data_IF_103107664180
#
_entry.id   IF_103107664180
#
_cell.length_a   1.000
_cell.length_b   1.000
_cell.length_c   1.000
_cell.angle_alpha   90.00
_cell.angle_beta   90.00
_cell.angle_gamma   90.00
#
_symmetry.space_group_name_H-M   'P 1'
#
loop_
_entity.id
_entity.type
_entity.pdbx_description
1 polymer ?
#
# COMPACT_ATOMS: atom_id res chain seq x y z
N UNK A 1 -9.00 9.82 -5.90
CA UNK A 1 -8.27 10.82 -4.91
C UNK A 1 -7.81 12.25 -5.19
N UNK A 2 -6.84 12.24 -6.01
CA UNK A 2 -6.15 13.73 -6.44
C UNK A 2 -7.36 14.66 -6.37
N UNK A 3 -7.77 14.44 -7.52
CA UNK A 3 -8.82 15.39 -7.94
C UNK A 3 -10.00 15.83 -7.02
N UNK A 4 -9.80 15.14 -6.22
CA UNK A 4 -10.58 15.44 -5.43
C UNK A 4 -10.45 16.22 -3.98
N UNK A 5 -9.02 16.49 -4.04
CA UNK A 5 -8.51 17.11 -2.91
C UNK A 5 -8.27 18.59 -3.32
N UNK A 6 -8.35 19.50 -2.52
CA UNK A 6 -7.85 20.65 -2.23
C UNK A 6 -6.22 20.86 -2.78
N UNK A 7 -5.51 21.98 -3.48
CA UNK A 7 -4.35 22.39 -3.70
C UNK A 7 -3.43 22.40 -2.70
N UNK A 8 -3.71 22.16 -1.35
CA UNK A 8 -2.66 22.34 -0.38
C UNK A 8 -3.18 21.07 0.73
N UNK A 9 -4.37 20.18 0.43
CA UNK A 9 -4.88 18.73 0.81
C UNK A 9 -4.04 18.06 1.24
N UNK A 10 -4.40 17.26 2.26
CA UNK A 10 -3.64 16.06 2.68
C UNK A 10 -4.52 14.57 2.34
N UNK A 11 -3.67 13.48 1.84
CA UNK A 11 -4.02 12.30 1.66
C UNK A 11 -3.08 11.55 2.96
N UNK A 12 -4.05 10.79 4.03
CA UNK A 12 -3.13 9.89 4.44
C UNK A 12 -3.92 8.38 4.40
N UNK A 13 -3.01 7.72 3.99
CA UNK A 13 -3.04 6.42 3.66
C UNK A 13 -2.27 5.39 4.88
N UNK A 14 -2.84 4.51 5.08
CA UNK A 14 -3.17 3.81 6.69
C UNK A 14 -2.55 2.03 5.67
N UNK A 15 -1.76 1.36 5.30
CA UNK A 15 -1.57 0.10 4.66
C UNK A 15 -0.38 -1.27 5.26
N UNK A 16 -0.83 -2.08 4.60
CA UNK A 16 0.02 -3.03 5.56
C UNK A 16 1.39 -3.14 5.72
N UNK A 17 2.10 -3.26 6.90
CA UNK A 17 3.77 -2.66 6.64
C UNK A 17 4.46 -4.36 5.96
N UNK A 18 4.89 -3.78 4.60
CA UNK A 18 5.76 -4.75 3.70
C UNK A 18 6.70 -4.20 2.89
N UNK A 19 8.00 -4.83 2.79
CA UNK A 19 8.65 -4.28 2.03
C UNK A 19 9.02 -4.48 0.59
N UNK A 20 8.33 -5.24 0.12
CA UNK A 20 7.99 -6.12 -0.96
C UNK A 20 9.40 -7.07 -1.66
N UNK A 21 10.62 -7.33 -0.48
CA UNK A 21 11.62 -8.33 -0.09
C UNK A 21 11.05 -9.37 0.79
N UNK A 22 10.71 -10.25 -0.46
CA UNK A 22 10.78 -11.66 0.62
C UNK A 22 11.41 -12.30 1.57
N UNK A 23 12.97 -11.69 1.20
CA UNK A 23 13.69 -12.48 2.46
C UNK A 23 13.75 -11.76 3.59
N UNK A 24 13.76 -10.24 3.52
CA UNK A 24 13.28 -9.35 4.89
C UNK A 24 11.76 -9.32 5.10
N UNK A 25 10.83 -9.73 4.57
CA UNK A 25 9.59 -9.71 4.76
C UNK A 25 8.98 -11.33 5.45
N UNK A 26 9.79 -12.31 4.85
CA UNK A 26 9.68 -13.32 5.58
C UNK A 26 9.96 -13.43 7.20
N UNK A 27 10.83 -12.92 7.60
CA UNK A 27 11.05 -12.69 9.08
C UNK A 27 9.32 -12.52 9.76
N UNK A 28 9.08 -11.63 9.45
CA UNK A 28 7.23 -11.98 9.94
C UNK A 28 6.37 -12.73 10.04
N UNK A 29 6.43 -13.12 11.67
CA UNK A 29 5.38 -14.76 11.47
C UNK A 29 4.03 -14.32 11.21
N UNK A 30 3.34 -13.22 10.99
CA UNK A 30 2.52 -13.10 10.53
C UNK A 30 2.04 -13.63 8.61
N UNK A 31 3.40 -13.43 8.10
CA UNK A 31 3.58 -13.28 7.08
C UNK A 31 2.72 -14.52 5.98
N UNK A 32 2.58 -15.71 6.23
CA UNK A 32 1.87 -16.54 5.85
C UNK A 32 0.30 -16.58 5.78
N UNK A 33 -0.31 -15.99 7.07
CA UNK A 33 -1.55 -15.42 7.16
C UNK A 33 -1.87 -14.38 6.48
N UNK A 34 -0.97 -13.29 5.94
CA UNK A 34 -0.97 -12.51 5.10
C UNK A 34 -1.59 -12.78 3.57
N UNK A 35 -0.21 -13.75 3.43
CA UNK A 35 -0.10 -14.25 1.80
C UNK A 35 -1.90 -15.05 2.04
N UNK A 36 -1.87 -15.78 2.67
CA UNK A 36 -3.46 -16.43 2.53
C UNK A 36 -4.61 -15.40 2.58
N UNK A 37 -4.66 -14.22 3.24
CA UNK A 37 -5.80 -13.37 3.01
C UNK A 37 -5.43 -12.53 1.62
N UNK A 38 -4.49 -12.13 1.37
CA UNK A 38 -4.29 -11.96 -0.09
C UNK A 38 -4.65 -13.14 -1.72
N UNK A 39 -4.56 -14.13 -1.50
CA UNK A 39 -5.20 -15.17 -2.51
C UNK A 39 -6.36 -15.47 -2.06
N UNK A 40 -7.05 -15.46 -1.29
CA UNK A 40 -8.19 -16.01 -0.78
C UNK A 40 -9.53 -15.03 -0.90
N UNK A 41 -8.79 -13.61 -0.49
CA UNK A 41 -9.85 -12.43 -0.98
C UNK A 41 -9.85 -11.45 -1.62
N UNK A 42 -8.13 -10.64 -0.98
CA UNK A 42 -7.99 -9.27 -1.50
C UNK A 42 -7.51 -8.94 -3.09
N UNK A 43 -6.48 -10.40 -3.08
CA UNK A 43 -6.32 -10.44 -4.72
C UNK A 43 -7.54 -10.43 -5.39
N UNK A 44 -7.91 -11.68 -5.15
CA UNK A 44 -9.56 -11.78 -6.01
C UNK A 44 -10.23 -11.31 -6.44
N UNK A 45 -10.49 -10.36 -5.20
CA UNK A 45 -11.86 -9.14 -5.31
C UNK A 45 -11.21 -8.45 -6.27
N UNK A 46 -9.35 -7.81 -6.45
CA UNK A 46 -9.43 -6.87 -6.78
C UNK A 46 -9.41 -7.27 -8.60
N UNK A 47 -9.09 -8.47 -8.91
CA UNK A 47 -9.41 -9.17 -10.44
C UNK A 47 -10.66 -9.43 -10.73
N UNK A 48 -11.78 -9.59 -10.11
CA UNK A 48 -12.74 -9.58 -10.49
C UNK A 48 -13.42 -8.77 -11.19
N UNK A 49 -12.53 -7.72 -11.95
CA UNK A 49 -13.10 -6.87 -12.77
C UNK A 49 -11.61 -6.36 -13.36
N UNK A 50 -12.46 -6.30 -15.02
CA UNK A 50 -10.82 -6.08 -16.02
C UNK A 50 -10.05 -4.48 -15.79
N UNK A 51 -8.66 -4.49 -15.42
CA UNK A 51 -7.76 -3.83 -15.13
C UNK A 51 -7.70 -3.53 -13.98
N UNK A 52 -8.15 -4.40 -12.53
CA UNK A 52 -7.45 -4.69 -11.32
C UNK A 52 -6.50 -4.82 -11.15
N UNK A 53 -5.53 -4.06 -10.71
CA UNK A 53 -4.41 -4.38 -10.39
C UNK A 53 -3.71 -5.42 -9.67
N UNK A 54 -4.83 -5.87 -8.49
CA UNK A 54 -3.93 -7.34 -8.18
C UNK A 54 -2.91 -7.54 -6.92
N UNK A 55 -2.62 -5.93 -6.21
CA UNK A 55 -1.51 -6.43 -5.63
C UNK A 55 -1.60 -7.08 -4.30
N UNK A 56 -3.26 -6.86 -3.58
CA UNK A 56 -3.49 -8.15 -2.11
C UNK A 56 -2.27 -7.73 -1.39
N UNK A 57 -2.88 -8.26 0.02
CA UNK A 57 -2.10 -7.60 1.39
C UNK A 57 -1.00 -7.05 1.46
N UNK A 58 -0.20 -7.82 0.25
CA UNK A 58 1.34 -7.51 0.83
C UNK A 58 1.98 -6.88 -0.34
N UNK A 59 1.02 -6.29 -1.75
CA UNK A 59 1.92 -5.84 -2.99
C UNK A 59 1.80 -4.68 -2.85
N UNK A 60 1.35 -3.62 -1.66
CA UNK A 60 1.69 -2.31 -1.80
C UNK A 60 2.42 -1.48 -1.36
N UNK A 61 3.18 -2.12 -0.99
CA UNK A 61 5.22 -2.00 -0.57
C UNK A 61 4.93 -0.42 -0.51
N UNK A 62 5.84 0.12 0.27
CA UNK A 62 6.20 1.59 -0.05
C UNK A 62 6.71 2.11 -1.30
N UNK A 63 7.81 1.22 -2.27
CA UNK A 63 8.35 1.99 -3.53
C UNK A 63 6.97 1.59 -4.45
N UNK A 64 5.97 0.64 -4.18
CA UNK A 64 4.22 0.21 -4.82
C UNK A 64 3.42 2.00 -4.78
N UNK A 65 3.63 2.07 -3.49
CA UNK A 65 2.64 2.93 -3.02
C UNK A 65 3.02 4.41 -3.27
N UNK A 66 4.47 4.88 -3.30
CA UNK A 66 5.38 6.38 -3.72
C UNK A 66 4.78 5.83 -5.31
N UNK A 67 5.36 5.08 -6.42
CA UNK A 67 5.28 4.86 -7.65
C UNK A 67 3.99 5.65 -8.28
N UNK A 68 2.51 4.81 -7.49
CA UNK A 68 0.78 5.04 -7.65
C UNK A 68 0.41 6.47 -6.90
N UNK A 69 1.27 6.96 -6.37
CA UNK A 69 1.08 8.41 -5.78
C UNK A 69 1.31 9.19 -7.21
N UNK A 70 2.85 9.19 -7.07
CA UNK A 70 3.58 10.16 -8.32
C UNK A 70 2.67 9.93 -9.76
N UNK A 71 2.25 8.31 -10.24
CA UNK A 71 1.62 8.30 -11.07
C UNK A 71 0.11 9.17 -11.24
N UNK A 72 -0.57 9.15 -9.72
CA UNK A 72 -1.75 9.73 -9.47
C UNK A 72 -1.72 11.30 -9.83
N UNK A 73 -0.73 11.84 -9.72
CA UNK A 73 -0.21 13.51 -9.33
C UNK A 73 0.27 14.38 -8.69
N UNK A 74 0.56 13.37 -7.40
CA UNK A 74 1.08 13.83 -6.25
C UNK A 74 2.66 14.22 -6.19
N UNK A 75 2.79 15.03 -5.84
CA UNK A 75 4.47 15.55 -5.85
C UNK A 75 5.24 15.39 -4.28
N UNK A 76 4.13 15.19 -3.28
CA UNK A 76 5.02 14.80 -2.24
C UNK A 76 4.78 13.39 -1.26
N UNK A 77 5.29 12.69 -1.02
CA UNK A 77 5.18 11.20 -0.31
C UNK A 77 6.08 11.32 0.73
N UNK A 78 5.36 10.82 1.90
CA UNK A 78 6.16 10.92 3.06
C UNK A 78 5.54 9.79 4.35
N UNK A 79 6.75 9.21 4.53
CA UNK A 79 6.53 8.03 5.77
C UNK A 79 6.54 8.27 6.93
N UNK A 80 5.38 7.48 7.65
CA UNK A 80 5.32 8.29 8.99
C UNK A 80 5.36 6.67 9.50
N UNK A 81 6.61 6.22 10.26
CA UNK A 81 6.73 4.74 11.00
C UNK A 81 6.55 5.17 12.29
N UNK A 82 5.43 4.82 12.56
CA UNK A 82 4.74 4.73 14.39
C UNK A 82 4.94 3.45 14.83
N UNK A 83 6.17 2.70 14.51
CA UNK A 83 6.45 1.36 15.00
C UNK A 83 5.33 0.25 15.40
N UNK A 84 4.19 0.70 14.36
CA UNK A 84 3.13 -0.13 14.14
C UNK A 84 3.52 -1.42 14.22
N UNK A 85 3.61 -2.77 14.56
CA UNK A 85 4.32 -4.07 14.01
C UNK A 85 3.35 -4.54 12.10
N UNK A 86 2.33 -3.58 12.16
CA UNK A 86 1.61 -4.46 11.13
C UNK A 86 1.14 -3.29 9.93
N UNK A 87 1.44 -1.70 10.33
CA UNK A 87 1.16 -0.92 9.16
C UNK A 87 1.73 0.40 9.10
N UNK A 88 1.89 0.82 8.24
CA UNK A 88 2.69 2.01 7.25
C UNK A 88 1.62 3.07 7.12
N UNK A 89 2.21 4.35 7.31
CA UNK A 89 1.79 5.42 7.30
C UNK A 89 1.90 6.68 6.14
N UNK A 90 1.41 6.88 5.09
CA UNK A 90 1.90 7.50 4.00
C UNK A 90 0.55 8.97 4.12
N UNK A 91 1.82 10.20 4.07
CA UNK A 91 1.33 11.02 4.05
C UNK A 91 1.18 11.52 2.35
N UNK A 92 0.64 11.79 1.56
CA UNK A 92 0.61 12.65 -0.13
C UNK A 92 -0.01 13.55 0.01
N UNK A 93 0.63 14.34 -0.76
CA UNK A 93 0.47 15.96 -0.64
C UNK A 93 0.54 16.09 -2.19
N UNK A 94 0.26 17.28 -2.90
CA UNK A 94 0.03 17.86 -4.14
C UNK A 94 1.47 18.33 -4.51
#
# INVERSE_FOLDING_TARGET
IRAALADDGVWLIKDIRCTGDWATDRRNPMLAMMYGFSLTSCMSSALSEPGGAGLGTVGFSTDVAEAMAREAGFTRFRVHDFDDPANLYYEVRP
#
